data_IF_045942080866
#
_entry.id   IF_045942080866
#
_cell.length_a   1.000
_cell.length_b   1.000
_cell.length_c   1.000
_cell.angle_alpha   90.00
_cell.angle_beta   90.00
_cell.angle_gamma   90.00
#
_symmetry.space_group_name_H-M   'P 1'
#
loop_
_entity.id
_entity.type
_entity.pdbx_description
1 polymer ?
#
# COMPACT_ATOMS: atom_id res chain seq x y z
N UNK A 1 -68.23 -15.88 63.36
CA UNK A 1 -68.41 -17.44 63.28
C UNK A 1 -68.84 -17.87 61.92
N UNK A 2 -67.81 -18.49 61.22
CA UNK A 2 -68.15 -19.46 60.20
C UNK A 2 -69.13 -18.87 58.76
N UNK A 3 -68.97 -19.86 57.35
CA UNK A 3 -67.61 -20.34 57.18
C UNK A 3 -67.56 -19.89 55.57
N UNK A 4 -66.63 -20.43 55.15
CA UNK A 4 -65.98 -20.49 53.45
C UNK A 4 -67.22 -21.32 52.56
N UNK A 5 -67.56 -20.73 51.29
CA UNK A 5 -67.35 -21.18 50.15
C UNK A 5 -66.85 -21.31 49.40
N UNK A 6 -66.04 -22.04 48.71
CA UNK A 6 -65.00 -22.47 47.64
C UNK A 6 -65.76 -22.24 46.35
N UNK A 7 -65.59 -21.60 45.25
CA UNK A 7 -65.94 -21.67 44.26
C UNK A 7 -64.37 -21.95 43.26
N UNK A 8 -64.67 -23.00 42.39
CA UNK A 8 -63.81 -23.14 41.33
C UNK A 8 -63.93 -22.86 39.84
N UNK A 9 -63.31 -22.02 39.49
CA UNK A 9 -63.92 -22.34 37.80
C UNK A 9 -62.44 -22.17 37.15
N UNK A 10 -62.74 -22.92 36.28
CA UNK A 10 -61.71 -23.48 35.49
C UNK A 10 -61.79 -22.32 34.26
N UNK A 11 -60.45 -22.05 33.84
CA UNK A 11 -59.71 -21.06 32.91
C UNK A 11 -59.31 -21.42 32.21
N UNK A 12 -59.70 -21.84 30.79
CA UNK A 12 -59.45 -22.85 28.99
C UNK A 12 -58.10 -21.94 29.18
N UNK A 13 -57.03 -22.63 29.38
CA UNK A 13 -56.02 -21.71 27.93
C UNK A 13 -55.69 -21.87 26.56
N UNK A 14 -55.70 -20.84 26.22
CA UNK A 14 -56.17 -20.59 24.35
C UNK A 14 -54.16 -20.37 24.31
N UNK A 15 -53.73 -20.96 24.06
CA UNK A 15 -52.13 -21.36 22.99
C UNK A 15 -52.53 -20.05 21.83
N UNK A 16 -52.46 -18.73 22.04
CA UNK A 16 -51.92 -18.20 20.46
C UNK A 16 -50.91 -18.81 19.90
N UNK A 17 -50.88 -18.86 19.10
CA UNK A 17 -49.36 -18.87 17.79
C UNK A 17 -49.01 -17.86 17.83
N UNK A 18 -48.05 -16.80 18.28
CA UNK A 18 -47.35 -15.88 17.78
C UNK A 18 -45.81 -16.51 16.57
N UNK A 19 -46.62 -16.16 15.41
CA UNK A 19 -45.04 -16.64 14.37
C UNK A 19 -44.28 -15.05 14.36
N UNK A 20 -43.00 -15.65 14.98
CA UNK A 20 -42.24 -14.81 15.05
C UNK A 20 -41.10 -14.46 13.21
N UNK A 21 -41.34 -13.70 12.33
CA UNK A 21 -40.99 -13.82 11.47
C UNK A 21 -39.36 -13.99 11.37
N UNK A 22 -38.41 -15.19 10.76
CA UNK A 22 -37.00 -15.19 11.00
C UNK A 22 -36.80 -13.91 10.03
N UNK A 23 -35.93 -13.04 11.02
CA UNK A 23 -35.02 -12.19 10.25
C UNK A 23 -34.00 -12.23 9.56
N UNK A 24 -33.76 -13.02 8.49
CA UNK A 24 -32.46 -13.29 7.98
C UNK A 24 -31.29 -12.20 7.70
N UNK A 25 -30.64 -12.49 9.18
CA UNK A 25 -29.18 -12.27 9.64
C UNK A 25 -28.20 -12.91 8.87
N UNK A 26 -27.90 -11.38 7.32
CA UNK A 26 -26.87 -11.59 6.54
C UNK A 26 -25.80 -11.76 7.71
N UNK A 27 -25.00 -12.74 7.67
CA UNK A 27 -23.78 -13.50 8.37
C UNK A 27 -22.51 -12.58 7.35
N UNK A 28 -22.32 -11.54 8.09
CA UNK A 28 -21.01 -11.31 7.80
C UNK A 28 -19.70 -12.22 8.22
N UNK A 29 -19.62 -13.08 7.14
CA UNK A 29 -18.63 -14.35 7.61
C UNK A 29 -17.23 -13.36 7.73
N UNK A 30 -16.56 -13.42 9.03
CA UNK A 30 -15.38 -12.95 9.60
C UNK A 30 -14.82 -14.16 8.80
N UNK A 31 -13.50 -13.60 8.26
CA UNK A 31 -12.62 -14.02 7.42
C UNK A 31 -11.48 -14.93 9.01
N UNK A 32 -11.73 -15.56 9.33
CA UNK A 32 -10.48 -16.03 9.87
C UNK A 32 -9.04 -15.50 10.33
N UNK A 33 -8.96 -15.32 11.06
CA UNK A 33 -7.33 -14.92 10.97
C UNK A 33 -6.46 -16.42 11.16
N UNK A 34 -5.20 -16.42 9.64
CA UNK A 34 -4.82 -17.51 9.90
C UNK A 34 -3.68 -17.88 10.71
N UNK A 35 -3.35 -19.13 11.10
CA UNK A 35 -2.69 -19.20 11.92
C UNK A 35 -0.92 -18.80 11.65
N UNK A 36 -0.35 -18.36 12.23
CA UNK A 36 1.23 -17.87 12.21
C UNK A 36 2.14 -18.79 10.91
N UNK A 37 2.01 -20.04 10.59
CA UNK A 37 2.58 -21.00 9.66
C UNK A 37 1.84 -21.06 8.70
N UNK A 38 0.91 -20.54 8.24
CA UNK A 38 -0.31 -20.80 6.84
C UNK A 38 0.49 -19.72 6.25
N UNK A 39 0.44 -19.98 4.31
CA UNK A 39 0.60 -19.05 2.97
C UNK A 39 -0.42 -18.21 3.64
N UNK A 40 -0.08 -16.72 2.79
CA UNK A 40 -0.73 -15.58 3.16
C UNK A 40 -0.64 -15.13 1.73
N UNK A 41 -1.98 -14.41 1.22
CA UNK A 41 -2.09 -14.11 0.15
C UNK A 41 -2.23 -12.04 0.37
N UNK A 42 -1.86 -11.92 -0.17
CA UNK A 42 -1.41 -9.94 -0.69
C UNK A 42 -2.26 -9.62 -1.96
N UNK A 43 -3.03 -8.62 -1.88
CA UNK A 43 -2.95 -7.86 -3.00
C UNK A 43 -2.39 -6.94 -3.36
N UNK A 44 -1.36 -6.42 -4.04
CA UNK A 44 -0.03 -5.26 -4.21
C UNK A 44 -1.37 -4.64 -5.03
N UNK A 45 -1.21 -2.99 -5.48
CA UNK A 45 -1.66 -2.55 -6.46
C UNK A 45 -0.76 -1.17 -5.92
N UNK A 46 -0.72 -0.52 -7.42
CA UNK A 46 0.38 0.99 -7.18
C UNK A 46 -0.16 2.09 -8.58
N UNK A 47 0.24 2.99 -8.67
CA UNK A 47 0.10 3.71 -9.64
C UNK A 47 -1.50 3.78 -10.60
N UNK A 48 -2.68 3.75 -9.36
CA UNK A 48 -4.20 3.68 -9.35
C UNK A 48 -4.82 4.75 -8.52
N UNK A 49 -5.92 5.07 -8.29
CA UNK A 49 -6.69 5.55 -10.48
C UNK A 49 -6.21 6.92 -10.68
N UNK A 50 -5.83 6.21 -12.02
CA UNK A 50 -5.69 7.64 -12.60
C UNK A 50 -7.20 8.03 -13.34
N UNK A 51 -6.91 9.42 -13.93
CA UNK A 51 -8.36 10.35 -14.66
C UNK A 51 -9.57 9.74 -14.00
N UNK A 52 -10.40 10.52 -14.34
CA UNK A 52 -12.19 10.04 -14.40
C UNK A 52 -12.34 8.95 -14.38
N UNK A 53 -12.13 7.93 -15.66
CA UNK A 53 -12.75 6.89 -15.99
C UNK A 53 -12.30 6.02 -14.68
N UNK A 54 -10.93 5.98 -14.47
CA UNK A 54 -10.55 5.10 -13.63
C UNK A 54 -10.50 5.43 -11.93
N UNK A 55 -11.07 6.59 -11.37
CA UNK A 55 -11.40 6.77 -10.58
C UNK A 55 -12.82 6.33 -10.19
N UNK A 56 -13.80 6.23 -11.19
CA UNK A 56 -15.11 5.75 -11.29
C UNK A 56 -15.44 3.86 -11.24
N UNK A 57 -13.89 3.85 -11.94
CA UNK A 57 -14.01 2.19 -12.06
C UNK A 57 -13.60 1.71 -10.58
N UNK A 58 -12.60 2.46 -9.61
CA UNK A 58 -11.99 1.67 -8.67
C UNK A 58 -12.70 1.41 -7.17
N UNK A 59 -13.74 1.49 -7.35
CA UNK A 59 -14.82 1.03 -6.28
C UNK A 59 -15.31 -0.39 -6.84
N UNK A 60 -15.48 -0.78 -7.86
CA UNK A 60 -15.66 -1.94 -8.39
C UNK A 60 -14.43 -2.89 -8.41
N UNK A 61 -13.15 -2.50 -8.44
CA UNK A 61 -11.77 -2.99 -8.73
C UNK A 61 -11.69 -3.16 -7.26
N UNK A 62 -11.86 -2.53 -6.02
CA UNK A 62 -12.02 -2.21 -4.77
C UNK A 62 -12.95 -3.75 -4.18
N UNK A 63 -13.92 -3.60 -5.35
CA UNK A 63 -14.67 -5.07 -4.92
C UNK A 63 -14.35 -5.87 -5.02
N UNK A 64 -13.41 -6.56 -6.46
CA UNK A 64 -13.33 -7.84 -6.95
C UNK A 64 -12.16 -8.04 -6.09
N UNK A 65 -11.38 -7.22 -5.05
CA UNK A 65 -10.30 -7.81 -4.29
C UNK A 65 -11.18 -8.50 -3.08
N UNK A 66 -11.92 -7.39 -2.67
CA UNK A 66 -12.33 -7.80 -1.52
C UNK A 66 -13.19 -9.03 -1.70
N UNK A 67 -13.64 -9.76 -2.69
CA UNK A 67 -14.37 -10.83 -2.88
C UNK A 67 -13.27 -12.19 -3.13
N UNK A 68 -12.04 -11.77 -3.55
CA UNK A 68 -11.23 -12.48 -2.98
C UNK A 68 -11.01 -13.60 -2.15
N UNK A 69 -11.26 -14.44 -1.29
CA UNK A 69 -11.54 -15.34 0.26
C UNK A 69 -9.74 -15.30 0.32
N UNK A 70 -8.64 -14.98 -0.40
CA UNK A 70 -7.30 -15.46 -0.06
C UNK A 70 -6.90 -14.45 0.29
N UNK A 71 -7.24 -13.07 -0.08
CA UNK A 71 -6.56 -12.37 0.44
C UNK A 71 -6.82 -11.54 1.62
N UNK A 72 -5.49 -11.34 2.35
CA UNK A 72 -5.63 -10.63 3.51
C UNK A 72 -5.11 -9.29 4.09
N UNK A 73 -4.38 -8.89 3.09
CA UNK A 73 -3.61 -7.58 2.94
C UNK A 73 -4.34 -7.06 1.88
N UNK A 74 -3.86 -5.84 1.63
CA UNK A 74 -4.01 -4.96 0.37
C UNK A 74 -2.41 -3.94 1.04
N UNK A 75 -1.38 -4.02 -0.16
CA UNK A 75 -0.43 -2.86 -0.58
C UNK A 75 -0.63 -2.00 -1.61
N UNK A 76 -0.55 -0.70 -1.30
CA UNK A 76 -0.82 0.06 -2.11
C UNK A 76 0.50 0.94 -2.48
N UNK A 77 1.45 0.43 -3.56
CA UNK A 77 2.54 1.50 -3.08
C UNK A 77 2.62 3.31 -4.01
N UNK A 78 1.95 3.54 -3.80
CA UNK A 78 1.67 5.34 -4.13
C UNK A 78 0.84 5.02 -5.49
N UNK A 79 1.05 6.50 -5.90
CA UNK A 79 0.58 6.94 -7.07
C UNK A 79 -1.17 7.11 -7.20
N UNK A 80 -1.44 7.57 -5.66
CA UNK A 80 -3.19 8.04 -5.75
C UNK A 80 -3.57 8.81 -6.77
N UNK A 81 -3.20 9.16 -7.73
CA UNK A 81 -3.37 10.11 -9.00
C UNK A 81 -2.10 10.31 -9.86
N UNK A 82 -2.59 11.27 -11.32
CA UNK A 82 -1.45 10.34 -12.39
C UNK A 82 -1.26 11.90 -12.28
N UNK A 83 0.50 12.21 -12.52
CA UNK A 83 1.13 13.37 -12.43
C UNK A 83 0.67 14.91 -13.42
N UNK A 84 -0.47 14.66 -13.47
CA UNK A 84 -1.34 15.68 -14.00
C UNK A 84 -2.12 16.11 -13.70
N UNK A 85 -3.25 15.69 -12.68
CA UNK A 85 -4.36 15.73 -11.84
C UNK A 85 -3.76 16.89 -10.87
N UNK A 86 -5.15 17.50 -10.55
CA UNK A 86 -4.67 18.60 -8.76
C UNK A 86 -4.80 17.54 -7.55
N UNK A 87 -3.64 18.24 -6.96
CA UNK A 87 -3.91 17.78 -5.63
C UNK A 87 -4.84 18.71 -4.49
N UNK A 88 -5.53 18.17 -5.04
CA UNK A 88 -7.11 19.23 -3.95
C UNK A 88 -7.18 17.87 -2.90
N UNK A 89 -7.07 18.43 -1.47
CA UNK A 89 -7.13 18.24 -0.38
C UNK A 89 -8.55 17.07 -0.80
N UNK A 90 -9.73 17.55 -1.34
CA UNK A 90 -11.16 16.64 -1.32
C UNK A 90 -10.53 15.76 -2.08
N UNK A 91 -9.96 15.64 -3.14
CA UNK A 91 -9.13 14.61 -3.95
C UNK A 91 -8.63 13.54 -3.01
N UNK A 92 -7.89 13.43 -1.97
CA UNK A 92 -7.05 13.07 -1.01
C UNK A 92 -7.98 12.26 -0.11
N UNK A 93 -9.23 12.75 0.54
CA UNK A 93 -10.06 12.90 1.12
C UNK A 93 -11.36 11.71 0.49
N UNK A 94 -11.40 11.95 -0.42
CA UNK A 94 -11.68 10.92 -1.59
C UNK A 94 -11.39 9.56 -1.81
N UNK A 95 -10.04 9.70 -1.99
CA UNK A 95 -9.45 8.34 -2.30
C UNK A 95 -9.21 7.69 -0.75
N UNK A 96 -8.71 8.49 0.57
CA UNK A 96 -9.15 8.05 1.55
C UNK A 96 -10.51 6.82 1.89
N UNK A 97 -11.33 7.81 1.52
CA UNK A 97 -13.01 6.88 1.44
C UNK A 97 -13.54 5.86 0.62
N UNK A 98 -12.43 5.68 -0.62
CA UNK A 98 -12.16 4.32 -0.90
C UNK A 98 -11.37 3.48 -0.71
N UNK A 99 -9.91 3.99 0.13
CA UNK A 99 -9.21 2.63 0.97
C UNK A 99 -10.12 2.17 1.80
N UNK A 100 -10.91 2.87 2.36
CA UNK A 100 -11.89 2.29 3.76
C UNK A 100 -13.01 1.62 3.16
N UNK A 101 -12.82 1.13 1.80
CA UNK A 101 -13.86 0.48 1.27
C UNK A 101 -13.39 -1.57 1.34
N UNK A 102 -11.77 -1.37 1.57
CA UNK A 102 -10.81 -2.31 1.50
C UNK A 102 -11.67 -3.23 3.26
N UNK A 103 -12.33 -4.52 2.70
CA UNK A 103 -12.03 -5.21 3.64
C UNK A 103 -11.23 -5.80 4.86
N UNK A 104 -10.05 -5.94 3.91
CA UNK A 104 -8.91 -5.74 4.79
C UNK A 104 -8.21 -4.66 4.60
N UNK A 105 -7.28 -4.85 5.61
CA UNK A 105 -6.23 -3.81 6.44
C UNK A 105 -5.55 -3.58 4.81
N UNK A 106 -5.42 -2.36 4.82
CA UNK A 106 -4.67 -1.42 3.26
C UNK A 106 -3.41 -0.82 4.05
N UNK A 107 -2.19 -0.91 3.76
CA UNK A 107 -0.94 -0.32 4.06
C UNK A 107 -0.63 0.49 2.82
N UNK A 108 -0.60 1.99 2.81
CA UNK A 108 -0.14 2.62 1.44
C UNK A 108 1.07 3.44 1.94
N UNK A 109 1.99 3.44 1.10
CA UNK A 109 2.93 4.27 0.80
C UNK A 109 2.76 5.99 -0.14
N UNK A 110 3.46 6.96 0.13
CA UNK A 110 3.13 7.85 -0.81
C UNK A 110 3.77 7.95 -1.98
N UNK A 111 3.23 8.16 -2.76
CA UNK A 111 3.94 7.82 -4.41
C UNK A 111 4.63 10.00 -5.04
N UNK A 112 5.02 10.14 -5.78
CA UNK A 112 5.59 11.15 -5.98
C UNK A 112 4.37 12.16 -6.84
N UNK A 113 3.31 11.36 -7.62
CA UNK A 113 2.45 12.32 -7.94
C UNK A 113 1.35 12.99 -7.05
N UNK A 114 1.35 12.76 -5.72
CA UNK A 114 0.48 13.25 -4.77
C UNK A 114 1.46 14.00 -4.03
N UNK A 115 2.25 14.16 -4.16
CA UNK A 115 2.90 15.35 -3.57
C UNK A 115 4.29 16.39 -3.72
N UNK A 116 5.45 15.22 -4.68
CA UNK A 116 6.43 16.22 -4.89
C UNK A 116 5.91 16.93 -6.57
N UNK A 117 4.95 16.39 -7.43
CA UNK A 117 4.63 16.96 -8.41
C UNK A 117 3.81 17.77 -8.44
N UNK A 118 3.18 18.08 -7.15
CA UNK A 118 2.26 19.00 -7.02
C UNK A 118 2.35 20.44 -7.11
N UNK A 119 3.59 20.55 -7.50
CA UNK A 119 4.18 22.11 -7.93
C UNK A 119 4.10 22.57 -9.24
N UNK A 120 3.78 21.29 -9.91
CA UNK A 120 3.17 22.10 -11.78
C UNK A 120 1.72 22.38 -11.66
N UNK A 121 1.84 23.19 -12.91
CA UNK A 121 0.53 24.09 -12.90
C UNK A 121 -0.57 23.23 -13.28
N UNK A 122 -0.75 22.08 -13.60
CA UNK A 122 -1.39 21.17 -14.24
C UNK A 122 -1.97 20.57 -12.53
N UNK A 123 -1.41 20.81 -11.77
CA UNK A 123 -1.64 19.98 -10.74
C UNK A 123 -1.97 20.92 -9.04
N UNK A 124 -2.37 22.27 -9.69
CA UNK A 124 -2.56 23.42 -8.64
C UNK A 124 -1.51 24.21 -8.04
N UNK A 125 -0.40 23.62 -8.60
CA UNK A 125 0.77 25.00 -8.28
C UNK A 125 1.34 24.95 -6.60
N UNK A 126 1.35 23.63 -5.72
CA UNK A 126 1.37 23.79 -4.54
C UNK A 126 2.70 23.70 -3.74
N UNK A 127 2.87 23.92 -2.71
CA UNK A 127 3.88 23.63 -2.05
C UNK A 127 4.35 21.78 -2.04
N UNK A 128 5.03 21.38 -2.17
CA UNK A 128 5.55 20.01 -1.92
C UNK A 128 5.55 19.66 -0.93
N UNK A 129 6.33 19.86 0.23
CA UNK A 129 6.31 20.25 1.39
C UNK A 129 5.18 20.08 2.12
N UNK A 130 4.35 21.00 1.54
CA UNK A 130 3.29 21.59 2.21
C UNK A 130 1.91 20.27 1.64
N UNK A 131 1.83 19.86 0.63
CA UNK A 131 1.50 18.83 0.17
C UNK A 131 1.48 17.13 0.58
N UNK A 132 2.94 17.32 1.37
CA UNK A 132 3.11 15.76 2.35
C UNK A 132 2.93 16.02 3.58
N UNK A 133 2.75 17.33 4.27
CA UNK A 133 2.48 17.26 5.10
C UNK A 133 0.98 17.17 5.29
N UNK A 134 -0.39 17.34 4.38
CA UNK A 134 -1.61 17.08 3.98
C UNK A 134 -1.91 15.51 3.74
N UNK A 135 -1.07 14.92 3.05
CA UNK A 135 -1.15 13.39 2.84
C UNK A 135 -0.98 12.67 4.40
N UNK A 136 -0.08 13.21 4.80
CA UNK A 136 0.18 12.66 6.52
C UNK A 136 -1.19 12.68 7.21
N UNK A 137 -1.88 13.74 6.97
CA UNK A 137 -2.72 14.11 7.29
C UNK A 137 -4.15 13.64 6.92
N UNK A 138 -4.36 13.35 6.19
CA UNK A 138 -6.04 12.19 5.66
C UNK A 138 -5.07 11.19 5.80
N UNK A 139 -4.11 10.55 5.59
CA UNK A 139 -4.05 9.13 5.51
C UNK A 139 -3.67 8.28 6.60
N UNK A 140 -2.25 8.81 7.32
CA UNK A 140 -1.36 8.87 8.42
C UNK A 140 -2.27 9.17 9.81
N UNK A 141 -3.14 9.78 10.10
CA UNK A 141 -3.89 10.56 11.04
C UNK A 141 -4.00 9.83 12.27
N UNK A 142 -4.34 8.19 11.96
CA UNK A 142 -4.28 7.45 12.68
C UNK A 142 -3.10 6.55 12.82
N UNK A 143 -1.79 6.91 13.16
CA UNK A 143 -0.30 6.77 13.53
C UNK A 143 -0.36 4.97 13.79
N UNK A 144 0.35 3.85 13.42
CA UNK A 144 0.20 2.67 13.08
C UNK A 144 -0.42 2.07 13.67
N UNK A 145 -1.89 2.41 12.56
CA UNK A 145 -2.85 1.84 12.15
C UNK A 145 -3.09 1.40 10.66
N UNK A 146 -3.44 0.58 10.16
CA UNK A 146 -3.25 0.48 8.63
C UNK A 146 -4.99 1.71 8.31
N UNK A 147 -5.17 1.25 6.90
CA UNK A 147 -6.32 1.87 6.47
C UNK A 147 -7.44 0.22 6.03
N UNK A 148 -8.14 0.95 5.66
CA UNK A 148 -9.49 0.06 5.72
C UNK A 148 -10.04 -0.78 6.95
N UNK A 149 -9.62 -2.14 6.60
CA UNK A 149 -9.95 -2.49 8.05
C UNK A 149 -8.49 -3.12 9.12
N UNK A 150 -8.95 -1.87 9.86
CA UNK A 150 -7.81 -1.36 11.26
C UNK A 150 -7.31 -2.62 11.39
N UNK A 151 -5.81 -2.45 11.34
CA UNK A 151 -4.77 -3.39 12.17
C UNK A 151 -3.44 -2.42 12.75
N UNK A 152 -3.13 -3.22 13.60
CA UNK A 152 -1.65 -2.15 13.98
C UNK A 152 -0.50 -2.68 13.31
N UNK A 153 0.48 -1.57 13.03
CA UNK A 153 1.45 -1.91 12.15
C UNK A 153 2.51 -0.39 13.29
N UNK A 154 3.82 -1.47 13.19
CA UNK A 154 5.18 -0.34 13.87
C UNK A 154 5.47 0.72 12.73
N UNK A 155 5.55 1.94 13.22
CA UNK A 155 5.80 3.25 12.27
C UNK A 155 6.88 3.37 12.94
N UNK A 156 7.59 4.18 12.27
CA UNK A 156 9.23 5.20 12.20
C UNK A 156 9.07 5.73 13.05
N UNK A 157 8.16 7.28 13.00
CA UNK A 157 8.21 8.42 14.00
C UNK A 157 6.94 8.96 13.86
N UNK A 158 6.40 10.28 15.05
CA UNK A 158 5.63 10.70 14.71
C UNK A 158 5.67 11.70 13.15
N UNK A 159 7.05 11.49 12.93
CA UNK A 159 7.33 12.94 11.70
C UNK A 159 7.52 12.10 10.24
N UNK A 160 7.57 10.79 10.21
CA UNK A 160 7.96 9.73 9.01
C UNK A 160 6.75 8.47 9.78
N UNK A 161 5.50 8.70 9.67
CA UNK A 161 4.85 7.69 9.91
C UNK A 161 3.63 6.93 8.94
N UNK A 162 4.19 7.12 7.76
CA UNK A 162 3.98 6.76 6.28
C UNK A 162 5.33 5.05 6.72
N UNK A 163 6.24 5.15 6.74
CA UNK A 163 7.35 4.24 6.87
C UNK A 163 6.96 3.50 8.32
N UNK A 164 6.12 1.97 7.86
CA UNK A 164 5.61 1.24 8.55
C UNK A 164 6.09 -0.59 8.30
N UNK A 165 5.96 -1.14 9.05
CA UNK A 165 6.40 -2.68 9.06
C UNK A 165 5.49 -3.35 10.00
N UNK A 166 5.18 -4.65 9.78
CA UNK A 166 4.91 -5.76 10.40
C UNK A 166 5.19 -7.29 10.05
N UNK A 167 4.76 -8.06 10.68
CA UNK A 167 4.91 -9.34 10.34
C UNK A 167 4.32 -9.93 10.62
N UNK A 168 3.40 -11.09 9.58
CA UNK A 168 2.56 -12.17 8.96
C UNK A 168 3.02 -12.96 8.26
N UNK A 169 2.65 -13.97 8.53
CA UNK A 169 3.01 -15.59 8.16
C UNK A 169 4.42 -15.91 8.22
N UNK A 170 5.35 -15.82 9.42
CA UNK A 170 6.61 -15.36 9.59
C UNK A 170 7.46 -14.55 8.93
N UNK A 171 7.03 -13.90 7.83
CA UNK A 171 7.91 -12.77 6.65
C UNK A 171 7.63 -11.56 7.53
N UNK A 172 8.90 -10.63 7.27
CA UNK A 172 8.85 -9.81 7.55
C UNK A 172 8.84 -8.91 6.76
N UNK A 173 7.68 -7.90 6.64
CA UNK A 173 7.08 -6.48 5.43
C UNK A 173 7.50 -5.35 5.92
N UNK A 174 8.06 -4.62 5.10
CA UNK A 174 8.04 -2.64 5.45
C UNK A 174 7.56 -2.14 4.22
N UNK A 175 6.94 -0.99 4.07
CA UNK A 175 7.03 0.15 3.13
C UNK A 175 8.21 1.23 4.07
N UNK A 176 8.80 1.44 2.85
CA UNK A 176 9.73 2.54 3.21
C UNK A 176 9.50 3.45 1.69
N UNK A 177 9.19 5.42 2.61
CA UNK A 177 9.10 6.36 1.64
C UNK A 177 10.02 6.89 0.93
N UNK A 178 9.92 6.32 -0.44
CA UNK A 178 10.83 6.31 -1.53
C UNK A 178 9.76 6.64 -2.99
N UNK A 179 10.55 7.81 -3.39
CA UNK A 179 9.45 8.33 -4.57
C UNK A 179 10.07 8.33 -5.88
N UNK A 180 9.16 8.41 -7.00
CA UNK A 180 9.91 8.68 -8.40
C UNK A 180 10.48 10.28 -8.46
N UNK A 181 10.49 10.79 -9.31
CA UNK A 181 11.00 12.09 -9.93
C UNK A 181 12.26 12.33 -8.93
N UNK A 182 13.29 11.39 -9.06
CA UNK A 182 14.11 11.55 -8.66
C UNK A 182 14.54 11.61 -7.12
N UNK A 183 14.03 10.54 -6.24
CA UNK A 183 13.49 10.86 -5.18
C UNK A 183 13.48 12.10 -4.68
N UNK A 184 12.32 12.57 -5.14
CA UNK A 184 12.10 14.32 -5.09
C UNK A 184 13.28 15.31 -5.47
N UNK A 185 14.42 14.89 -6.41
CA UNK A 185 15.17 15.85 -6.03
C UNK A 185 15.15 16.83 -7.75
N UNK A 186 14.03 16.64 -8.57
CA UNK A 186 13.63 17.00 -9.34
C UNK A 186 13.24 18.61 -9.16
N UNK A 187 13.75 19.63 -9.75
CA UNK A 187 13.42 21.22 -9.48
C UNK A 187 12.25 21.72 -9.38
N UNK A 188 11.29 22.40 -8.60
CA UNK A 188 10.07 21.95 -8.18
C UNK A 188 9.96 23.37 -9.21
N UNK A 189 8.90 23.51 -10.06
CA UNK A 189 7.83 24.80 -10.50
C UNK A 189 8.72 24.99 -11.60
N UNK A 190 9.05 23.86 -12.66
CA UNK A 190 9.93 23.94 -14.13
C UNK A 190 8.57 24.57 -14.83
N UNK A 191 7.82 24.27 -14.67
CA UNK A 191 6.39 25.03 -16.02
C UNK A 191 6.23 26.70 -15.60
N UNK A 192 7.11 27.34 -14.40
CA UNK A 192 6.82 28.60 -14.29
C UNK A 192 7.28 29.41 -15.42
N UNK A 193 7.94 28.68 -16.28
CA UNK A 193 8.89 29.37 -17.40
C UNK A 193 8.11 29.38 -18.27
N UNK A 194 7.31 28.59 -18.80
CA UNK A 194 6.51 28.57 -19.68
C UNK A 194 5.71 30.26 -19.87
N UNK A 195 5.51 30.56 -19.12
CA UNK A 195 4.84 32.12 -19.22
C UNK A 195 5.60 33.32 -19.22
N UNK A 196 7.16 33.11 -19.59
CA UNK A 196 8.25 33.88 -19.66
C UNK A 196 9.01 34.32 -18.34
N UNK A 197 8.84 33.71 -16.99
CA UNK A 197 9.38 33.75 -15.57
C UNK A 197 10.76 33.09 -15.71
N UNK A 198 11.91 33.72 -15.06
CA UNK A 198 13.45 33.88 -15.76
C UNK A 198 13.52 32.26 -15.02
N UNK A 199 12.89 31.54 -13.71
CA UNK A 199 13.48 30.70 -12.76
C UNK A 199 12.25 29.91 -12.43
N UNK A 200 12.23 28.45 -12.86
CA UNK A 200 11.44 27.73 -12.14
C UNK A 200 11.74 27.37 -10.70
N UNK A 201 12.57 27.51 -9.85
CA UNK A 201 12.34 27.02 -8.45
C UNK A 201 13.39 28.43 -8.07
N UNK A 202 12.72 29.32 -6.75
CA UNK A 202 13.83 29.68 -6.16
C UNK A 202 14.28 29.27 -5.19
N UNK A 203 15.81 30.10 -4.59
CA UNK A 203 16.12 29.79 -3.42
C UNK A 203 15.90 29.20 -2.74
N UNK A 204 14.97 29.71 -1.94
CA UNK A 204 14.28 29.33 -0.78
C UNK A 204 13.60 27.60 -1.06
N UNK A 205 12.70 27.45 -2.48
CA UNK A 205 12.66 26.87 -2.27
C UNK A 205 13.03 25.29 -2.82
N UNK A 206 14.54 25.65 -3.15
CA UNK A 206 15.50 24.62 -3.28
C UNK A 206 16.12 24.42 -2.02
N UNK A 207 16.14 24.83 -1.01
CA UNK A 207 16.58 25.01 0.41
C UNK A 207 15.81 23.88 0.70
N UNK A 208 14.11 24.32 0.92
CA UNK A 208 13.06 23.29 1.12
C UNK A 208 13.08 21.85 0.66
N UNK A 209 13.24 21.89 -0.64
CA UNK A 209 13.40 20.75 -1.41
C UNK A 209 14.51 19.41 -1.03
N UNK A 210 15.77 20.22 -0.71
CA UNK A 210 16.94 19.82 -0.11
C UNK A 210 16.55 19.16 0.88
N UNK A 211 16.33 19.92 1.87
CA UNK A 211 16.05 19.53 3.41
C UNK A 211 15.25 18.18 3.33
N UNK A 212 14.07 18.81 2.96
CA UNK A 212 13.37 17.22 2.72
C UNK A 212 13.52 16.01 2.17
N UNK A 213 14.29 15.80 0.94
CA UNK A 213 15.24 15.01 0.33
C UNK A 213 16.50 14.65 1.29
N UNK A 214 17.14 15.26 2.26
CA UNK A 214 18.53 14.87 2.74
C UNK A 214 17.34 14.42 4.51
N UNK A 215 16.54 14.63 4.77
CA UNK A 215 16.04 14.22 5.75
C UNK A 215 15.21 13.15 5.79
N UNK A 216 14.33 12.79 4.73
CA UNK A 216 13.77 11.69 4.24
C UNK A 216 14.68 10.90 4.06
N UNK A 217 15.64 10.70 3.03
CA UNK A 217 16.32 9.74 2.80
C UNK A 217 17.33 9.15 4.19
N UNK A 218 17.70 9.62 4.75
CA UNK A 218 18.25 9.39 5.87
C UNK A 218 17.31 8.54 6.77
N UNK A 219 15.73 8.73 7.13
CA UNK A 219 14.98 8.12 7.66
C UNK A 219 14.63 6.70 6.97
N UNK A 220 14.57 6.79 5.53
CA UNK A 220 14.53 5.88 5.03
C UNK A 220 15.71 4.72 5.07
N UNK A 221 17.13 4.98 4.93
CA UNK A 221 18.20 4.32 5.37
C UNK A 221 17.87 3.73 6.80
N UNK A 222 17.75 4.69 7.77
CA UNK A 222 17.61 4.12 9.05
C UNK A 222 16.61 2.91 9.40
N UNK A 223 15.46 3.13 8.14
CA UNK A 223 14.37 2.20 8.54
C UNK A 223 14.32 0.75 7.65
N UNK A 224 14.76 1.51 6.95
CA UNK A 224 15.38 -0.57 6.05
C UNK A 224 16.17 -1.25 6.93
N UNK A 225 17.34 -0.36 7.57
CA UNK A 225 18.16 -1.12 8.41
C UNK A 225 16.93 -1.87 9.71
N UNK A 226 16.43 -1.13 10.48
CA UNK A 226 15.30 -1.61 11.10
C UNK A 226 14.06 -3.04 11.02
N UNK A 227 13.90 -2.58 9.26
CA UNK A 227 13.03 -3.24 9.05
C UNK A 227 13.92 -5.20 8.99
N UNK A 228 15.17 -4.89 8.20
CA UNK A 228 16.24 -6.04 8.20
C UNK A 228 16.50 -6.74 9.96
N UNK A 229 16.49 -5.88 10.75
CA UNK A 229 16.61 -5.89 12.07
C UNK A 229 15.96 -6.98 12.78
N UNK A 230 14.29 -6.50 12.49
CA UNK A 230 13.44 -7.02 12.58
C UNK A 230 13.17 -8.39 12.31
N UNK A 231 13.32 -8.77 11.24
CA UNK A 231 13.50 -10.19 10.54
C UNK A 231 14.82 -10.93 10.49
N UNK A 232 15.31 -10.38 11.15
CA UNK A 232 16.61 -11.34 11.88
C UNK A 232 16.62 -11.76 13.14
N UNK A 233 16.36 -10.62 14.27
CA UNK A 233 15.67 -11.22 15.45
C UNK A 233 14.65 -12.16 15.37
N UNK A 234 13.48 -12.18 14.60
CA UNK A 234 12.40 -13.23 14.37
C UNK A 234 12.86 -14.35 13.62
N UNK A 235 14.10 -14.42 13.26
CA UNK A 235 14.63 -15.28 12.02
C UNK A 235 13.76 -15.37 11.06
N UNK A 236 13.19 -14.93 10.36
CA UNK A 236 12.16 -14.84 9.29
C UNK A 236 12.46 -15.50 8.03
N UNK A 237 11.76 -16.64 7.41
CA UNK A 237 12.14 -16.77 6.17
C UNK A 237 12.56 -15.60 5.13
N UNK A 238 11.87 -14.56 4.77
CA UNK A 238 12.12 -13.83 3.91
C UNK A 238 11.97 -12.77 4.48
N UNK A 239 11.88 -11.58 3.64
CA UNK A 239 11.63 -9.96 4.06
C UNK A 239 10.86 -9.48 2.38
N UNK A 240 10.17 -8.51 2.82
CA UNK A 240 9.26 -7.76 1.79
C UNK A 240 9.52 -6.51 1.71
N UNK A 241 10.15 -5.71 1.10
CA UNK A 241 10.25 -4.43 0.83
C UNK A 241 9.04 -3.68 -0.27
N UNK A 242 8.25 -2.64 0.26
CA UNK A 242 7.80 -1.96 -0.66
C UNK A 242 8.17 -0.21 -0.70
N UNK A 243 8.04 0.26 -1.87
CA UNK A 243 8.24 1.85 -2.18
C UNK A 243 7.51 2.06 -3.55
N UNK A 244 7.48 3.18 -3.44
CA UNK A 244 6.82 3.53 -5.09
C UNK A 244 7.63 3.77 -6.04
N UNK A 245 8.90 4.65 -5.69
CA UNK A 245 9.83 4.38 -7.01
C UNK A 245 10.18 3.08 -7.94
N UNK A 246 10.06 3.33 -8.83
CA UNK A 246 10.95 2.18 -9.98
C UNK A 246 12.38 2.67 -9.72
N UNK A 247 13.54 2.19 -9.31
CA UNK A 247 15.24 3.00 -8.77
C UNK A 247 15.90 2.82 -10.43
N UNK A 248 15.77 1.36 -11.03
CA UNK A 248 15.69 0.80 -12.21
C UNK A 248 15.18 1.87 -13.49
N UNK A 249 14.37 2.18 -13.49
CA UNK A 249 13.92 3.06 -14.76
C UNK A 249 14.53 3.69 -15.52
N UNK A 250 14.13 3.60 -16.64
CA UNK A 250 15.34 4.42 -17.67
C UNK A 250 16.05 4.20 -18.43
N UNK A 251 17.16 4.36 -19.26
CA UNK A 251 18.17 4.24 -19.83
C UNK A 251 19.53 4.37 -18.97
N UNK A 252 19.33 5.68 -18.12
CA UNK A 252 20.04 5.58 -17.13
C UNK A 252 20.42 5.59 -15.98
N UNK A 253 20.56 4.86 -14.80
CA UNK A 253 20.30 4.70 -13.26
C UNK A 253 20.83 6.07 -12.94
N UNK A 254 19.41 6.76 -11.90
CA UNK A 254 19.68 7.78 -11.47
C UNK A 254 20.06 7.26 -9.87
N UNK A 255 21.30 8.20 -9.46
CA UNK A 255 22.33 8.45 -8.63
C UNK A 255 21.48 9.29 -7.52
N UNK A 256 20.46 9.12 -7.99
CA UNK A 256 19.42 9.51 -6.77
C UNK A 256 19.11 8.38 -5.58
N UNK A 257 18.75 7.19 -6.39
CA UNK A 257 18.75 6.44 -5.61
C UNK A 257 19.78 5.01 -4.94
N UNK A 258 21.33 5.59 -5.08
CA UNK A 258 22.03 4.65 -4.92
C UNK A 258 22.22 4.62 -3.35
N UNK A 259 22.12 5.99 -2.50
CA UNK A 259 22.54 5.04 -1.40
C UNK A 259 20.92 3.91 -0.71
N UNK A 260 20.22 4.05 -1.19
CA UNK A 260 18.77 3.51 -1.22
C UNK A 260 19.32 2.16 -1.41
N UNK A 261 19.77 1.91 -2.52
CA UNK A 261 19.77 0.37 -3.28
C UNK A 261 21.22 0.02 -2.59
N UNK A 262 22.25 0.59 -2.24
CA UNK A 262 23.38 -0.03 -1.66
C UNK A 262 22.69 -0.25 -0.08
N UNK A 263 22.01 0.38 0.54
CA UNK A 263 21.72 -0.20 2.12
C UNK A 263 21.23 -1.85 1.79
N UNK A 264 20.09 -1.50 0.50
CA UNK A 264 19.35 -3.02 0.19
C UNK A 264 20.52 -4.27 0.19
N UNK A 265 21.01 -3.69 -0.85
CA UNK A 265 22.33 -4.73 -1.25
C UNK A 265 23.00 -5.28 0.08
N UNK A 266 23.63 -4.51 0.81
CA UNK A 266 24.31 -4.86 2.15
C UNK A 266 23.41 -5.84 2.97
N UNK A 267 21.85 -4.99 3.06
CA UNK A 267 21.37 -5.96 4.19
C UNK A 267 20.72 -7.37 3.79
N UNK A 268 20.49 -7.45 2.72
CA UNK A 268 20.18 -8.64 1.78
C UNK A 268 20.97 -9.78 1.59
N UNK A 269 22.30 -9.32 1.25
CA UNK A 269 23.48 -9.54 0.91
C UNK A 269 23.79 -10.30 2.87
N UNK A 270 24.18 -9.95 3.94
CA UNK A 270 23.86 -10.00 5.26
C UNK A 270 22.82 -10.80 5.73
N UNK A 271 21.66 -10.99 5.68
CA UNK A 271 20.53 -11.50 5.45
C UNK A 271 20.32 -13.13 4.82
N UNK A 272 21.03 -13.05 3.75
CA UNK A 272 20.73 -14.77 2.73
C UNK A 272 19.64 -15.69 2.69
N UNK A 273 19.01 -14.68 2.78
CA UNK A 273 17.50 -15.07 2.52
C UNK A 273 16.54 -14.41 1.84
N UNK A 274 15.36 -14.82 0.89
CA UNK A 274 14.55 -14.65 -0.23
C UNK A 274 14.62 -12.83 0.58
N UNK A 275 14.42 -12.14 -0.36
CA UNK A 275 13.90 -10.42 -0.51
C UNK A 275 13.66 -10.21 -1.96
N UNK A 276 12.29 -9.67 -1.20
CA UNK A 276 11.15 -8.94 -2.11
C UNK A 276 11.14 -7.57 -2.40
N UNK A 277 11.82 -6.99 -3.69
CA UNK A 277 11.56 -5.80 -3.27
C UNK A 277 10.22 -5.28 -4.28
N UNK A 278 9.33 -4.08 -3.77
CA UNK A 278 7.69 -4.58 -4.63
C UNK A 278 7.99 -2.90 -4.96
N UNK A 279 7.95 -2.62 -6.27
CA UNK A 279 8.14 -0.90 -6.77
C UNK A 279 6.72 -0.63 -7.59
N UNK A 280 6.59 0.48 -7.99
CA UNK A 280 5.61 1.02 -9.19
C UNK A 280 6.17 1.84 -9.76
N UNK A 281 5.63 3.16 -9.95
CA UNK A 281 6.03 4.24 -10.98
C UNK A 281 6.27 4.00 -12.35
N UNK A 282 7.32 2.92 -12.92
CA UNK A 282 6.89 3.00 -14.44
C UNK A 282 5.84 2.43 -14.66
N UNK A 283 4.55 1.64 -14.27
CA UNK A 283 3.66 1.25 -15.23
C UNK A 283 3.37 -0.17 -15.13
N UNK A 284 4.71 -0.35 -16.24
CA UNK A 284 5.27 -1.67 -16.68
C UNK A 284 5.24 -3.18 -15.51
N UNK A 285 4.55 -3.94 -15.64
CA UNK A 285 5.06 -5.25 -14.90
C UNK A 285 6.03 -5.55 -15.12
N UNK A 286 6.64 -5.97 -14.47
CA UNK A 286 8.25 -6.59 -14.18
C UNK A 286 8.74 -7.24 -12.97
N UNK A 287 9.19 -8.26 -13.45
CA UNK A 287 10.04 -9.24 -12.31
C UNK A 287 11.39 -9.55 -12.61
N UNK A 288 12.07 -9.41 -12.40
CA UNK A 288 13.80 -8.95 -12.18
C UNK A 288 14.40 -9.39 -11.43
N UNK A 289 15.66 -9.45 -11.58
CA UNK A 289 17.37 -9.67 -10.88
C UNK A 289 17.92 -8.33 -10.85
N UNK A 290 18.15 -6.95 -10.52
CA UNK A 290 18.74 -6.53 -10.92
C UNK A 290 20.26 -6.86 -10.50
N UNK A 291 21.22 -6.45 -11.53
CA UNK A 291 22.71 -6.57 -11.80
C UNK A 291 23.53 -6.40 -10.42
N UNK A 292 23.59 -4.97 -9.89
CA UNK A 292 23.81 -4.84 -8.76
C UNK A 292 23.51 -5.00 -6.89
N UNK A 293 22.40 -5.58 -7.29
CA UNK A 293 21.64 -6.53 -5.86
C UNK A 293 22.32 -7.94 -6.06
N UNK A 294 22.33 -8.48 -4.49
CA UNK A 294 22.69 -9.47 -4.12
C UNK A 294 21.50 -10.85 -5.10
N UNK A 295 22.09 -11.88 -5.23
CA UNK A 295 21.24 -12.90 -5.63
C UNK A 295 19.65 -13.48 -5.14
N UNK A 296 19.38 -13.33 -3.67
CA UNK A 296 18.40 -13.39 -3.19
C UNK A 296 17.76 -12.37 -2.73
N UNK A 297 18.25 -11.04 -4.14
CA UNK A 297 16.77 -10.32 -3.99
C UNK A 297 16.42 -10.44 -5.53
N UNK A 298 14.91 -10.22 -5.43
CA UNK A 298 14.14 -10.19 -6.88
C UNK A 298 13.24 -9.15 -6.29
N UNK A 299 13.18 -8.59 -7.90
CA UNK A 299 12.24 -7.19 -7.77
C UNK A 299 11.37 -7.62 -8.68
N UNK A 300 9.59 -6.91 -8.19
CA UNK A 300 8.66 -6.88 -9.01
C UNK A 300 8.24 -5.43 -9.02
N UNK A 301 7.75 -4.75 -10.38
CA UNK A 301 7.45 -3.95 -10.50
C UNK A 301 5.63 -3.88 -10.63
N UNK A 302 4.98 -3.39 -10.12
CA UNK A 302 3.34 -3.86 -10.40
C UNK A 302 3.03 -2.73 -11.70
N UNK A 303 2.08 -3.52 -12.37
CA UNK A 303 1.08 -2.71 -13.32
C UNK A 303 0.74 -1.18 -12.82
N UNK A 304 0.60 -0.41 -13.53
CA UNK A 304 0.09 0.98 -12.96
C UNK A 304 -0.82 1.24 -14.37
N UNK A 305 -1.73 2.66 -14.10
CA UNK A 305 -2.59 3.02 -14.68
C UNK A 305 -2.46 2.82 -16.30
N UNK A 306 -1.41 3.23 -16.69
CA UNK A 306 -1.51 3.46 -18.01
C UNK A 306 -1.25 1.91 -19.29
N UNK A 307 -1.10 1.07 -18.29
CA UNK A 307 -1.20 -0.48 -19.22
C UNK A 307 -2.71 -1.21 -19.00
N UNK A 308 -2.80 -2.02 -20.22
CA UNK A 308 -4.07 -2.39 -20.30
C UNK A 308 -3.98 -3.97 -21.13
N UNK A 309 -4.69 -5.15 -20.53
CA UNK A 309 -5.56 -5.05 -19.40
C UNK A 309 -5.56 -4.20 -17.30
N UNK A 310 -5.99 -3.75 -17.10
CA UNK A 310 -6.02 -3.56 -15.54
C UNK A 310 -5.54 -4.50 -14.97
N UNK A 311 -4.51 -5.03 -13.83
CA UNK A 311 -4.37 -5.66 -13.41
C UNK A 311 -3.87 -5.27 -11.58
N UNK A 312 -4.15 -6.20 -10.59
CA UNK A 312 -3.43 -6.76 -9.16
C UNK A 312 -2.47 -7.72 -9.33
N UNK A 313 -1.74 -7.33 -8.74
CA UNK A 313 -0.49 -8.50 -8.40
C UNK A 313 -1.07 -9.23 -7.20
N UNK A 314 -1.74 -10.53 -7.23
CA UNK A 314 -1.65 -11.43 -6.22
C UNK A 314 -0.10 -12.38 -5.45
N UNK A 315 0.13 -11.29 -4.75
CA UNK A 315 1.25 -12.01 -3.89
C UNK A 315 1.11 -13.19 -3.45
N UNK A 316 1.75 -14.29 -3.10
CA UNK A 316 1.61 -15.46 -2.17
C UNK A 316 2.79 -15.45 -1.47
N UNK A 317 2.80 -15.79 -0.23
CA UNK A 317 3.75 -16.04 0.84
C UNK A 317 3.71 -17.06 1.10
N UNK A 318 4.47 -18.13 1.40
CA UNK A 318 4.48 -19.25 2.08
C UNK A 318 5.59 -19.70 2.43
N UNK A 319 5.64 -19.64 4.38
CA UNK A 319 7.21 -19.82 4.85
C UNK A 319 7.73 -21.52 4.71
N UNK A 320 6.56 -22.34 4.58
CA UNK A 320 7.11 -23.60 4.55
C UNK A 320 8.07 -23.83 2.98
N UNK A 321 7.64 -22.97 1.86
CA UNK A 321 8.03 -23.47 0.58
C UNK A 321 9.79 -23.06 0.74
N UNK A 322 10.27 -23.85 -0.13
CA UNK A 322 12.14 -22.88 -0.50
C UNK A 322 11.83 -22.10 -1.27
N UNK A 323 10.52 -21.55 -2.25
CA UNK A 323 10.23 -20.56 -2.82
C UNK A 323 9.64 -19.90 -1.82
N UNK A 324 9.71 -18.78 -1.04
CA UNK A 324 8.95 -18.41 -0.07
C UNK A 324 8.23 -17.40 -0.89
N UNK A 325 7.78 -17.13 -2.07
CA UNK A 325 7.06 -15.83 -2.63
C UNK A 325 6.83 -16.55 -4.26
N UNK A 326 5.39 -16.21 -4.43
CA UNK A 326 5.38 -16.78 -5.79
C UNK A 326 3.96 -15.01 -6.03
N UNK A 327 3.79 -15.05 -6.95
CA UNK A 327 3.05 -14.42 -7.80
C UNK A 327 1.75 -15.17 -9.23
N UNK A 328 0.90 -13.66 -8.95
CA UNK A 328 -0.16 -13.82 -10.42
C UNK A 328 -0.37 -12.59 -10.44
N UNK A 329 -0.64 -12.24 -11.84
CA UNK A 329 -1.65 -10.93 -11.89
C UNK A 329 -2.87 -11.46 -12.62
N UNK A 330 -3.96 -10.21 -11.58
CA UNK A 330 -5.25 -11.22 -11.81
C UNK A 330 -5.97 -9.68 -12.57
N UNK A 331 -6.28 -9.88 -13.63
CA UNK A 331 -7.60 -8.75 -14.44
C UNK A 331 -8.51 -8.32 -14.00
N UNK A 332 -8.43 -7.18 -13.44
CA UNK A 332 -9.67 -6.62 -13.21
C UNK A 332 -11.01 -6.46 -13.78
N UNK A 333 -11.08 -6.74 -15.13
CA UNK A 333 -12.34 -6.83 -15.71
C UNK A 333 -12.42 -7.88 -15.62
N UNK A 334 -12.18 -9.26 -16.05
CA UNK A 334 -11.98 -10.29 -16.13
C UNK A 334 -11.92 -11.29 -15.25
N UNK A 335 -11.01 -11.15 -13.89
CA UNK A 335 -10.53 -11.54 -13.32
C UNK A 335 -9.71 -12.62 -13.65
N UNK A 336 -9.14 -12.83 -14.65
CA UNK A 336 -8.47 -13.78 -15.39
C UNK A 336 -6.65 -13.84 -14.76
N UNK A 337 -6.42 -14.83 -13.98
CA UNK A 337 -5.24 -14.52 -13.94
C UNK A 337 -3.92 -15.51 -14.79
N UNK A 338 -3.24 -14.45 -14.48
CA UNK A 338 -2.00 -14.77 -14.98
C UNK A 338 -0.82 -15.36 -14.26
N UNK A 339 -0.21 -16.04 -14.71
CA UNK A 339 1.33 -16.66 -13.37
C UNK A 339 2.30 -15.22 -13.80
N UNK A 340 2.99 -15.27 -12.94
CA UNK A 340 4.08 -14.26 -13.00
C UNK A 340 5.24 -15.24 -14.12
N UNK A 341 5.95 -14.52 -15.02
CA UNK A 341 6.89 -15.28 -15.73
C UNK A 341 8.11 -15.81 -15.68
N UNK A 342 8.55 -15.11 -13.90
CA UNK A 342 9.55 -15.80 -13.68
C UNK A 342 9.44 -15.91 -12.02
N UNK A 343 10.26 -16.48 -11.28
CA UNK A 343 10.12 -17.13 -9.91
C UNK A 343 10.94 -16.11 -9.37
N UNK A 344 9.43 -16.29 -7.93
CA UNK A 344 10.27 -14.93 -7.05
C UNK A 344 11.45 -15.59 -6.16
N UNK A 345 12.22 -16.53 -6.15
CA UNK A 345 13.26 -17.11 -5.83
C UNK A 345 14.87 -16.78 -6.29
N UNK A 346 15.53 -16.73 -5.27
CA UNK A 346 16.85 -16.47 -5.48
C UNK A 346 17.15 -17.64 -6.77
#
# INVERSE_FOLDING_TARGET
MRPMHRNVILAGVTAALVAVPAALAGGQSSKATAPPDRALTLAIIGDIPYGAAQVAAFPAEIAQINADPNVRRVIHLGDIKNGSSRCDSSYFEARLADFNRFEDPVVYTPGDNEWTDCHRASNGGFLPTERLAEIRNVFFKSRGRTLGKRRTVKFQSNFFRENVRWSEAGVTFGTVHVVGSSDNQTPWFGDRTAAGQPAPETRAEKALRTREYVTRQAAALAWIDAIFDAAERRRAPGVVLGMQADMYDGATIDPAYDPIKAVIADRAERFGKPVLLLEGDSHKFLVDKPADMPANVVRVVVQGSAETPHEWLRLRVDPASTQVFSCENVHFTTGTVVPCDAPLAP
#
